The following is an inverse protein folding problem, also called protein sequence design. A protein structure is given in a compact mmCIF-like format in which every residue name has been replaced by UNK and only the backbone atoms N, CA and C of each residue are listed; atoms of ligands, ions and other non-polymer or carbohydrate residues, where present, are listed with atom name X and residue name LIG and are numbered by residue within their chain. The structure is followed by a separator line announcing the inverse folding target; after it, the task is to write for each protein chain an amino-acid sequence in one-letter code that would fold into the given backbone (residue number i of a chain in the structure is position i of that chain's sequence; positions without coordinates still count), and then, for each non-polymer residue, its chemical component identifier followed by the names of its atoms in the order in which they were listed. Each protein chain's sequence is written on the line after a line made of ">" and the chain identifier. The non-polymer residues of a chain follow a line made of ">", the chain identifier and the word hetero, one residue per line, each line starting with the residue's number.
data_IF_099768523271
#
_entry.id   IF_099768523271
#
_cell.length_a   1.000
_cell.length_b   1.000
_cell.length_c   1.000
_cell.angle_alpha   90.00
_cell.angle_beta   90.00
_cell.angle_gamma   90.00
#
_symmetry.space_group_name_H-M   'P 1'
#
loop_
_entity.id
_entity.type
_entity.pdbx_description
1 polymer ?
#
# COMPACT_ATOMS: atom_id res chain seq x y z
N UNK A 1 21.78 7.23 11.76
CA UNK A 1 21.05 8.20 11.44
C UNK A 1 21.45 9.45 11.62
N UNK A 2 21.28 9.93 13.39
CA UNK A 2 20.93 10.54 14.56
C UNK A 2 19.33 11.57 14.42
N UNK A 3 18.43 9.96 14.32
CA UNK A 3 16.72 10.20 14.50
C UNK A 3 16.84 9.62 15.59
N UNK A 4 15.85 10.51 16.56
CA UNK A 4 15.38 9.95 17.83
C UNK A 4 14.15 9.14 17.79
N UNK A 5 12.98 9.53 16.93
CA UNK A 5 12.19 8.98 16.82
C UNK A 5 11.63 8.39 15.68
N UNK A 6 10.64 7.66 15.47
CA UNK A 6 10.13 6.91 13.89
C UNK A 6 8.87 6.53 14.11
N UNK A 7 8.35 6.63 13.46
CA UNK A 7 6.67 5.64 13.32
C UNK A 7 6.58 5.46 12.04
N UNK A 8 6.41 4.10 11.78
CA UNK A 8 5.90 2.84 10.75
C UNK A 8 4.76 2.56 10.52
N UNK A 9 4.14 3.09 9.47
CA UNK A 9 2.48 3.00 9.04
C UNK A 9 2.16 1.87 7.70
N UNK A 10 1.57 0.85 8.00
CA UNK A 10 1.24 0.28 7.21
C UNK A 10 -0.33 -0.15 6.37
N UNK A 11 -0.75 0.30 5.39
CA UNK A 11 -2.15 -0.55 5.65
C UNK A 11 -2.15 -1.30 4.67
N UNK A 12 -2.65 -2.85 4.42
CA UNK A 12 -2.58 -3.86 3.70
C UNK A 12 -4.16 -3.41 3.19
N UNK A 13 -4.74 -4.05 2.30
CA UNK A 13 -5.76 -4.35 1.61
C UNK A 13 -6.12 -5.63 1.61
N UNK A 14 -6.18 -6.41 2.75
CA UNK A 14 -6.91 -7.65 3.12
C UNK A 14 -7.88 -8.09 2.52
N UNK A 15 -8.92 -6.67 2.83
CA UNK A 15 -10.59 -7.08 2.64
C UNK A 15 -10.53 -5.86 2.20
N UNK A 16 -11.64 -5.52 0.69
CA UNK A 16 -12.31 -4.38 -0.11
C UNK A 16 -12.94 -3.58 1.14
N UNK A 17 -13.75 -4.00 1.95
CA UNK A 17 -14.24 -3.48 3.51
C UNK A 17 -13.59 -3.34 4.66
N UNK A 18 -12.68 -3.81 4.57
CA UNK A 18 -11.87 -3.84 6.04
C UNK A 18 -10.60 -3.54 5.57
N UNK A 19 -9.72 -2.36 5.09
CA UNK A 19 -7.82 -2.59 5.07
C UNK A 19 -7.71 -2.72 6.69
N UNK A 20 -6.72 -3.65 6.74
CA UNK A 20 -5.36 -3.53 8.15
C UNK A 20 -4.70 -2.40 7.87
N UNK A 21 -4.59 -1.80 9.21
CA UNK A 21 -4.13 -1.31 9.85
C UNK A 21 -2.91 -1.21 10.75
N UNK A 22 -1.38 -1.06 10.11
CA UNK A 22 -0.18 -1.53 11.24
C UNK A 22 0.33 -0.32 11.12
N UNK A 23 0.39 0.08 12.62
CA UNK A 23 1.40 1.05 13.19
C UNK A 23 2.43 0.89 14.47
N UNK A 24 3.33 0.80 13.59
CA UNK A 24 4.95 0.94 15.33
C UNK A 24 5.20 2.42 15.19
N UNK A 25 5.02 3.06 16.25
CA UNK A 25 5.11 4.32 16.89
C UNK A 25 6.31 4.24 17.70
N UNK A 26 7.74 4.70 17.84
CA UNK A 26 8.41 5.38 18.98
C UNK A 26 8.56 6.80 18.72
N UNK A 27 7.63 7.77 18.49
CA UNK A 27 7.32 9.14 19.06
C UNK A 27 6.97 9.13 20.27
N UNK A 28 6.87 10.45 20.78
CA UNK A 28 7.04 10.66 22.12
C UNK A 28 5.16 9.91 22.85
N UNK A 29 5.37 10.23 24.01
CA UNK A 29 3.70 9.92 24.67
C UNK A 29 3.23 10.67 24.57
N UNK A 30 1.82 10.73 24.29
CA UNK A 30 0.55 11.60 23.60
C UNK A 30 0.44 12.01 22.44
N UNK A 31 1.86 11.93 21.67
CA UNK A 31 1.62 12.73 20.78
C UNK A 31 0.39 12.13 19.60
N UNK A 32 0.36 10.54 19.49
CA UNK A 32 -0.82 9.98 18.77
C UNK A 32 -1.76 10.53 18.96
N UNK A 33 -1.99 10.17 20.38
CA UNK A 33 -3.42 10.65 20.97
C UNK A 33 -3.88 11.77 20.54
N UNK A 34 -3.13 12.97 20.87
CA UNK A 34 -3.01 14.44 20.06
C UNK A 34 -3.21 14.36 19.11
N UNK A 35 -2.51 14.13 18.09
CA UNK A 35 -2.77 13.37 16.68
C UNK A 35 -4.23 13.39 15.97
N UNK A 36 -4.30 11.98 16.49
CA UNK A 36 -6.13 11.69 16.75
C UNK A 36 -6.93 12.71 16.80
N UNK A 37 -6.83 13.18 18.04
CA UNK A 37 -8.05 13.89 18.66
C UNK A 37 -8.29 15.38 17.98
N UNK A 38 -6.75 15.54 17.12
CA UNK A 38 -6.70 16.97 16.16
C UNK A 38 -7.89 16.40 15.13
N UNK A 39 -7.62 15.09 14.46
CA UNK A 39 -7.86 15.14 13.09
C UNK A 39 -7.16 15.49 12.38
N UNK A 40 -5.72 14.94 12.47
CA UNK A 40 -4.86 15.40 11.79
C UNK A 40 -4.49 14.58 10.54
N UNK A 41 -4.66 13.44 10.69
CA UNK A 41 -5.06 12.32 9.12
C UNK A 41 -5.48 12.81 8.49
N UNK A 42 -6.45 13.89 8.23
CA UNK A 42 -7.10 14.04 7.35
C UNK A 42 -6.42 15.38 6.34
N UNK A 43 -5.60 15.98 7.27
CA UNK A 43 -4.91 17.36 6.43
C UNK A 43 -3.35 17.42 6.67
N UNK A 44 -2.58 16.20 6.84
CA UNK A 44 -1.39 15.89 7.04
C UNK A 44 -0.70 15.93 5.88
N UNK A 45 0.00 16.91 5.27
CA UNK A 45 0.65 16.79 4.00
C UNK A 45 1.52 15.95 3.71
N UNK A 46 2.47 15.21 4.95
CA UNK A 46 3.01 14.58 4.91
C UNK A 46 2.61 12.99 4.09
N UNK A 47 1.19 12.88 5.38
CA UNK A 47 0.40 11.90 4.50
C UNK A 47 0.09 11.72 2.64
N UNK A 48 -0.39 13.32 2.45
CA UNK A 48 -0.59 13.34 1.16
C UNK A 48 0.20 13.29 0.21
N UNK A 49 1.56 14.04 0.96
CA UNK A 49 2.49 13.66 -0.41
C UNK A 49 3.32 12.19 -0.52
N UNK A 50 3.20 11.60 0.45
CA UNK A 50 3.22 10.31 0.70
C UNK A 50 2.41 9.24 -0.43
N UNK A 51 1.43 9.82 -0.31
CA UNK A 51 0.66 9.06 -1.15
C UNK A 51 0.80 8.94 -2.48
N UNK A 52 1.33 10.17 -3.17
CA UNK A 52 1.91 9.97 -4.16
C UNK A 52 3.29 9.97 -4.83
N UNK A 53 4.39 9.67 -3.63
CA UNK A 53 5.69 9.94 -4.21
C UNK A 53 5.92 8.56 -4.03
N UNK A 54 6.94 8.17 -4.48
CA UNK A 54 7.89 6.86 -4.24
C UNK A 54 9.29 7.19 -3.64
N UNK A 55 9.55 8.47 -4.07
CA UNK A 55 11.26 8.75 -3.40
C UNK A 55 10.70 9.42 -1.93
N UNK A 56 11.92 8.99 -0.92
CA UNK A 56 11.60 9.60 0.22
C UNK A 56 11.72 11.14 -0.09
N UNK A 57 11.40 12.07 0.95
CA UNK A 57 11.40 13.38 0.85
C UNK A 57 11.88 13.87 2.49
N UNK A 58 11.96 14.98 2.56
CA UNK A 58 12.59 15.67 4.42
C UNK A 58 10.51 16.53 4.10
N UNK A 59 10.37 16.82 5.70
CA UNK A 59 8.81 17.54 6.02
C UNK A 59 9.50 18.84 5.81
N UNK A 60 10.29 19.80 5.67
CA UNK A 60 10.90 20.82 5.30
C UNK A 60 10.59 21.00 3.66
N UNK A 61 10.01 19.85 2.52
CA UNK A 61 9.72 19.80 1.31
C UNK A 61 7.81 19.78 1.05
N UNK A 62 7.45 19.74 2.62
CA UNK A 62 5.82 19.73 2.17
C UNK A 62 5.45 20.96 2.30
N UNK A 63 4.18 21.28 1.72
CA UNK A 63 3.44 22.95 1.88
C UNK A 63 3.11 22.92 3.30
N UNK A 64 3.34 23.60 3.81
CA UNK A 64 2.68 24.06 5.63
C UNK A 64 2.10 25.97 5.37
N UNK A 65 1.93 25.81 4.14
CA UNK A 65 0.94 27.24 3.83
C UNK A 65 -0.56 28.02 4.17
N UNK A 66 -0.88 26.44 4.74
CA UNK A 66 -1.99 26.49 5.24
C UNK A 66 -2.34 26.31 6.79
N UNK A 67 -3.51 26.98 6.97
CA UNK A 67 -3.68 27.41 8.62
C UNK A 67 -3.37 25.92 9.51
N UNK A 68 -4.04 24.98 8.98
CA UNK A 68 -3.95 23.59 9.64
C UNK A 68 -2.83 23.08 8.95
N UNK A 69 -2.11 22.74 8.12
CA UNK A 69 -0.57 22.05 7.80
C UNK A 69 0.68 22.61 9.07
N UNK A 70 0.16 24.32 8.98
CA UNK A 70 1.19 25.17 10.40
C UNK A 70 0.86 24.65 11.59
N UNK A 71 -0.61 24.33 11.81
CA UNK A 71 -1.13 24.21 13.30
C UNK A 71 -0.08 22.75 13.87
N UNK A 72 -0.42 21.39 12.42
CA UNK A 72 -0.11 20.18 13.09
C UNK A 72 1.74 20.47 13.10
N UNK A 73 2.34 21.11 12.63
CA UNK A 73 3.77 21.33 12.77
C UNK A 73 4.01 22.13 14.60
N UNK A 74 3.90 23.19 14.31
CA UNK A 74 3.78 23.78 15.72
C UNK A 74 3.49 22.76 16.64
N UNK A 75 2.23 22.23 16.71
CA UNK A 75 2.42 20.61 17.82
C UNK A 75 2.67 19.67 18.10
N UNK A 76 3.54 19.60 16.32
CA UNK A 76 4.48 18.37 16.37
C UNK A 76 5.45 19.19 17.05
N UNK A 77 6.28 19.88 16.94
CA UNK A 77 7.25 20.53 17.73
C UNK A 77 7.31 20.75 19.32
N UNK A 78 6.00 21.08 19.53
CA UNK A 78 5.93 20.92 20.81
C UNK A 78 6.03 19.30 21.80
N UNK A 79 6.35 18.55 21.26
CA UNK A 79 6.58 16.66 21.74
C UNK A 79 7.89 16.73 20.82
N UNK A 80 8.77 17.44 20.48
CA UNK A 80 10.32 17.72 19.93
C UNK A 80 10.45 16.72 18.62
N UNK A 81 9.36 17.00 17.82
CA UNK A 81 8.94 16.12 16.12
C UNK A 81 9.12 17.56 15.73
N UNK A 82 10.82 18.11 15.21
CA UNK A 82 10.86 19.58 14.37
C UNK A 82 11.61 19.11 13.15
N UNK A 83 12.13 18.39 13.18
CA UNK A 83 12.76 17.84 11.30
C UNK A 83 12.69 16.73 11.24
N UNK A 84 12.22 16.12 10.04
CA UNK A 84 11.87 14.98 9.71
C UNK A 84 11.97 14.61 8.48
N UNK A 85 12.17 12.70 8.12
CA UNK A 85 12.05 12.33 6.34
C UNK A 85 11.04 11.65 7.04
N UNK A 86 10.62 11.67 5.29
CA UNK A 86 9.29 9.79 5.67
C UNK A 86 10.13 9.55 4.22
N UNK A 87 9.80 8.07 3.80
CA UNK A 87 9.87 6.89 2.80
C UNK A 87 8.54 6.81 2.91
N UNK A 88 7.80 6.52 1.88
CA UNK A 88 6.43 6.27 1.26
C UNK A 88 7.12 5.00 1.00
N UNK A 89 6.05 3.84 1.37
CA UNK A 89 5.73 2.34 1.06
C UNK A 89 4.71 2.09 -0.10
N UNK A 90 4.77 1.97 -0.92
CA UNK A 90 3.86 1.12 -2.05
C UNK A 90 4.45 -0.20 -2.38
N UNK A 91 3.24 -1.12 -2.11
CA UNK A 91 3.49 -2.31 -2.33
C UNK A 91 2.35 -3.12 -3.83
N UNK A 92 2.31 -4.22 -3.53
CA UNK A 92 1.28 -4.79 -4.16
C UNK A 92 -0.37 -4.83 -3.78
N UNK A 93 -1.18 -4.56 -4.82
CA UNK A 93 -2.67 -4.78 -3.89
C UNK A 93 -3.04 -3.72 -3.55
N UNK A 94 -2.31 -2.53 -3.62
CA UNK A 94 -2.57 -1.19 -2.87
C UNK A 94 -2.32 -1.08 -1.70
N UNK A 95 -1.37 -1.86 -0.91
CA UNK A 95 -0.62 -1.49 0.08
C UNK A 95 0.14 -0.24 -0.09
N UNK A 96 -0.87 0.51 0.94
CA UNK A 96 0.30 1.85 1.04
C UNK A 96 0.43 1.80 2.45
N UNK A 97 1.98 2.42 2.96
CA UNK A 97 2.71 3.05 3.89
C UNK A 97 3.80 4.21 4.10
N UNK A 98 3.99 4.02 4.88
CA UNK A 98 5.14 5.72 4.98
C UNK A 98 6.11 4.98 6.70
N UNK A 99 7.46 5.31 6.36
CA UNK A 99 8.51 5.09 7.19
C UNK A 99 8.37 6.51 7.57
N UNK A 100 8.44 7.30 8.60
CA UNK A 100 8.99 8.75 8.93
C UNK A 100 10.25 8.33 10.33
N UNK A 101 10.96 9.47 9.66
CA UNK A 101 12.05 9.59 11.30
C UNK A 101 12.28 11.02 11.51
N UNK A 102 11.89 11.31 12.28
CA UNK A 102 11.88 12.32 13.02
C UNK A 102 13.44 13.06 14.26
N UNK A 103 13.53 14.30 14.32
CA UNK A 103 15.06 14.52 14.67
C UNK A 103 14.51 15.78 15.13
N UNK A 104 15.49 16.30 16.35
CA UNK A 104 15.32 17.55 17.22
C UNK A 104 15.93 18.78 15.88
N UNK A 105 17.16 18.37 15.20
CA UNK A 105 18.45 19.04 14.73
C UNK A 105 17.48 19.05 13.27
N UNK A 106 18.12 20.17 12.09
CA UNK A 106 17.51 20.53 10.45
C UNK A 106 18.48 18.81 9.82
N UNK A 107 17.72 18.53 9.08
CA UNK A 107 18.43 17.34 8.22
C UNK A 107 19.46 17.95 7.10
N UNK A 108 20.79 17.35 7.08
CA UNK A 108 21.99 17.65 6.40
C UNK A 108 21.57 18.38 5.12
N UNK A 109 22.09 19.14 4.29
CA UNK A 109 21.71 19.40 3.25
C UNK A 109 23.19 18.75 2.10
N UNK A 110 22.72 19.30 0.95
CA UNK A 110 23.63 18.43 -0.71
C UNK A 110 23.73 16.56 -0.69
N UNK A 111 25.07 16.20 -0.74
CA UNK A 111 25.25 15.13 -0.55
C UNK A 111 25.14 14.47 0.38
N UNK A 112 25.21 14.83 1.73
CA UNK A 112 24.81 14.17 3.44
C UNK A 112 23.63 13.90 3.15
N UNK A 113 22.64 14.81 2.93
CA UNK A 113 21.21 14.69 2.66
C UNK A 113 20.46 13.35 1.68
N UNK A 114 21.29 13.63 0.53
CA UNK A 114 21.52 12.49 -0.34
C UNK A 114 21.32 11.11 0.12
N UNK A 115 22.74 10.99 0.48
CA UNK A 115 23.15 9.60 1.59
C UNK A 115 22.08 9.24 2.54
N UNK A 116 21.47 10.32 3.20
CA UNK A 116 20.77 9.98 4.29
C UNK A 116 19.32 9.17 3.92
N UNK A 117 18.74 10.13 2.94
CA UNK A 117 17.78 9.63 2.23
C UNK A 117 17.84 8.28 1.32
N UNK A 118 18.73 7.53 1.11
CA UNK A 118 19.35 6.47 0.40
C UNK A 118 19.59 5.53 1.23
N UNK A 119 20.00 5.67 2.95
CA UNK A 119 19.97 4.95 3.85
C UNK A 119 18.56 4.30 4.55
N UNK A 120 18.09 5.82 4.56
CA UNK A 120 16.40 5.36 5.05
C UNK A 120 15.71 4.91 3.99
N UNK A 121 15.75 4.83 2.81
CA UNK A 121 15.27 4.57 2.13
C UNK A 121 15.62 2.60 1.62
N UNK A 122 16.77 2.16 1.79
CA UNK A 122 17.18 0.85 1.85
C UNK A 122 16.67 0.08 3.33
N UNK A 123 16.80 0.84 4.68
CA UNK A 123 16.21 0.49 5.59
C UNK A 123 14.58 0.33 5.69
N UNK A 124 14.08 0.93 5.10
CA UNK A 124 12.58 1.15 5.47
C UNK A 124 12.03 -0.33 4.25
N UNK A 125 13.17 -0.69 3.28
CA UNK A 125 12.37 -1.66 2.32
C UNK A 125 12.71 -2.57 3.06
N UNK A 126 13.80 -3.20 3.40
CA UNK A 126 13.84 -4.09 4.87
C UNK A 126 13.13 -4.37 5.77
N UNK A 127 12.49 -3.58 6.68
CA UNK A 127 11.49 -3.39 7.33
C UNK A 127 10.30 -3.61 6.52
N UNK A 128 10.23 -3.77 5.24
CA UNK A 128 9.16 -3.65 5.05
C UNK A 128 8.55 -4.99 4.03
N UNK A 129 9.74 -5.07 3.69
CA UNK A 129 9.75 -7.14 3.18
C UNK A 129 9.80 -7.75 4.73
N UNK A 130 10.11 -7.29 5.82
CA UNK A 130 10.06 -8.56 6.74
C UNK A 130 8.83 -8.01 7.26
N UNK A 131 7.66 -7.33 7.68
CA UNK A 131 6.55 -6.31 8.11
C UNK A 131 5.63 -7.91 7.06
N UNK A 132 6.12 -7.52 5.63
CA UNK A 132 5.16 -8.64 4.98
C UNK A 132 4.86 -10.04 5.32
N UNK A 133 6.35 -10.47 5.21
CA UNK A 133 6.13 -11.78 5.72
C UNK A 133 5.25 -12.08 6.88
N UNK A 134 5.79 -11.48 8.08
CA UNK A 134 5.14 -11.42 9.25
C UNK A 134 3.65 -11.14 8.97
N UNK A 135 2.83 -10.42 8.53
CA UNK A 135 1.73 -10.15 8.34
C UNK A 135 0.47 -11.22 7.37
N UNK A 136 1.39 -11.89 6.00
CA UNK A 136 1.21 -13.20 5.28
C UNK A 136 0.98 -14.34 6.34
N UNK A 137 2.58 -14.26 7.24
CA UNK A 137 2.22 -15.84 8.16
C UNK A 137 1.41 -15.81 9.26
N UNK A 138 1.05 -14.63 9.30
CA UNK A 138 -0.34 -14.35 10.42
C UNK A 138 -1.86 -14.69 9.89
N UNK A 139 -1.60 -13.96 8.16
CA UNK A 139 -2.97 -13.96 7.62
C UNK A 139 -3.26 -15.39 7.09
N UNK A 140 -2.81 -16.08 6.97
CA UNK A 140 -2.86 -17.72 6.04
C UNK A 140 -3.20 -18.53 7.00
N UNK A 141 -3.34 -18.27 8.32
CA UNK A 141 -4.10 -18.92 9.53
C UNK A 141 -5.56 -18.82 9.08
N UNK A 142 -6.27 -17.84 8.79
CA UNK A 142 -7.89 -17.23 8.56
C UNK A 142 -8.39 -16.58 7.00
N UNK A 143 -7.18 -16.67 6.19
CA UNK A 143 -7.65 -16.22 4.77
C UNK A 143 -8.76 -17.17 3.73
N UNK A 144 -9.58 -16.95 3.38
CA UNK A 144 -10.09 -17.98 2.84
C UNK A 144 -9.16 -18.43 1.23
N UNK A 145 -8.91 -19.64 1.44
CA UNK A 145 -8.07 -20.63 0.21
C UNK A 145 -8.98 -21.28 -0.74
N UNK A 146 -8.94 -20.41 -2.21
CA UNK A 146 -8.72 -20.59 -2.93
C UNK A 146 -8.31 -21.94 -3.55
N UNK A 147 -8.90 -22.72 -4.50
CA UNK A 147 -8.71 -23.49 -5.28
C UNK A 147 -7.80 -22.97 -6.58
N UNK A 148 -7.33 -23.78 -7.50
CA UNK A 148 -6.72 -23.10 -8.59
C UNK A 148 -7.55 -23.03 -9.64
N UNK A 149 -8.89 -24.03 -9.52
CA UNK A 149 -9.99 -23.98 -10.34
C UNK A 149 -10.71 -22.38 -10.42
N UNK A 150 -11.13 -22.53 -8.75
CA UNK A 150 -11.47 -20.90 -8.60
C UNK A 150 -10.58 -19.70 -9.07
N UNK A 151 -9.36 -20.29 -8.90
CA UNK A 151 -8.88 -18.50 -9.52
C UNK A 151 -8.81 -18.70 -10.73
N UNK A 152 -8.18 -19.61 -11.67
CA UNK A 152 -8.64 -19.83 -13.05
C UNK A 152 -10.07 -18.79 -13.64
N UNK A 153 -10.96 -19.53 -12.59
CA UNK A 153 -12.42 -19.26 -13.06
C UNK A 153 -12.38 -17.07 -13.14
N UNK A 154 -11.96 -16.99 -11.71
CA UNK A 154 -11.81 -15.79 -11.10
C UNK A 154 -11.14 -14.84 -12.05
N UNK A 155 -9.83 -15.55 -12.86
CA UNK A 155 -8.95 -14.18 -13.23
C UNK A 155 -9.48 -14.43 -15.07
N UNK A 156 -10.07 -15.73 -15.47
CA UNK A 156 -11.31 -15.00 -16.54
C UNK A 156 -12.15 -14.33 -17.11
N UNK A 157 -12.73 -14.49 -15.70
CA UNK A 157 -13.70 -13.40 -15.27
C UNK A 157 -13.48 -12.11 -14.76
N UNK A 158 -12.18 -11.86 -14.53
CA UNK A 158 -11.62 -10.26 -14.52
C UNK A 158 -10.90 -9.92 -15.80
N UNK A 159 -11.08 -10.76 -16.33
CA UNK A 159 -10.75 -10.39 -17.70
C UNK A 159 -12.08 -9.93 -18.95
N UNK A 160 -13.34 -9.85 -18.25
CA UNK A 160 -14.57 -9.93 -18.92
C UNK A 160 -15.15 -10.96 -19.37
N UNK A 161 -14.68 -12.47 -19.46
CA UNK A 161 -14.99 -13.37 -20.17
C UNK A 161 -16.25 -13.33 -19.80
N UNK A 162 -17.32 -14.24 -20.57
CA UNK A 162 -18.51 -14.91 -20.12
C UNK A 162 -18.71 -16.07 -19.52
N UNK A 163 -19.38 -16.64 -19.16
CA UNK A 163 -19.38 -18.25 -17.94
C UNK A 163 -19.02 -19.37 -19.66
N UNK A 164 -19.57 -19.18 -20.67
CA UNK A 164 -19.71 -20.02 -22.05
C UNK A 164 -17.94 -19.71 -22.60
N UNK A 165 -17.49 -18.48 -22.88
CA UNK A 165 -16.09 -18.16 -22.84
C UNK A 165 -15.16 -19.03 -21.68
N UNK A 166 -15.69 -18.69 -20.37
CA UNK A 166 -14.17 -19.65 -19.47
C UNK A 166 -14.63 -20.74 -19.55
N UNK A 167 -15.91 -21.32 -20.02
CA UNK A 167 -15.73 -22.88 -20.14
C UNK A 167 -15.14 -23.29 -21.16
N UNK A 168 -15.08 -22.74 -22.21
CA UNK A 168 -14.61 -22.87 -23.44
C UNK A 168 -12.71 -22.55 -23.19
N UNK A 169 -12.11 -21.71 -22.61
CA UNK A 169 -10.96 -21.96 -22.21
C UNK A 169 -10.30 -22.59 -21.56
N UNK A 170 -11.28 -23.34 -20.27
CA UNK A 170 -10.84 -24.09 -18.99
C UNK A 170 -11.02 -25.70 -19.39
N UNK A 171 -11.72 -25.66 -21.00
CA UNK A 171 -12.28 -27.25 -21.41
C UNK A 171 -13.17 -28.11 -20.24
N UNK A 172 -14.17 -27.12 -19.43
CA UNK A 172 -15.14 -27.72 -18.40
C UNK A 172 -16.21 -27.51 -19.29
N UNK A 173 -17.31 -27.98 -18.53
CA UNK A 173 -18.89 -27.22 -18.68
C UNK A 173 -19.09 -26.33 -17.67
N UNK A 174 -20.09 -25.42 -18.54
CA UNK A 174 -20.81 -24.01 -17.85
C UNK A 174 -21.19 -24.37 -16.47
N UNK A 175 -21.79 -25.22 -16.09
CA UNK A 175 -22.38 -25.64 -14.57
C UNK A 175 -21.32 -25.46 -13.76
N UNK A 176 -20.10 -26.46 -14.39
CA UNK A 176 -18.58 -26.27 -13.57
C UNK A 176 -18.09 -24.76 -13.24
N UNK A 177 -18.13 -24.26 -14.10
CA UNK A 177 -17.76 -22.78 -13.92
C UNK A 177 -18.58 -22.11 -13.09
N UNK A 178 -19.66 -22.20 -13.07
CA UNK A 178 -20.94 -21.65 -12.16
C UNK A 178 -20.63 -21.99 -10.89
N UNK A 179 -20.32 -23.46 -11.01
CA UNK A 179 -20.13 -24.16 -9.43
C UNK A 179 -18.56 -23.41 -8.47
N UNK A 180 -17.61 -23.22 -9.67
CA UNK A 180 -16.49 -22.53 -8.84
C UNK A 180 -16.59 -20.78 -8.58
N UNK A 181 -17.22 -20.37 -9.63
CA UNK A 181 -17.62 -18.79 -9.07
C UNK A 181 -18.40 -19.06 -7.72
N UNK A 182 -19.09 -19.65 -7.97
CA UNK A 182 -20.76 -19.38 -6.50
C UNK A 182 -19.27 -20.38 -5.26
N UNK A 183 -18.51 -20.82 -5.44
CA UNK A 183 -17.67 -21.36 -4.17
C UNK A 183 -16.56 -20.50 -3.79
N UNK A 184 -16.28 -20.01 -4.86
CA UNK A 184 -15.25 -18.57 -4.90
C UNK A 184 -16.82 -17.51 -4.05
N UNK A 185 -17.00 -17.14 -4.43
CA UNK A 185 -17.60 -16.35 -4.01
C UNK A 185 -18.37 -16.45 -2.29
N UNK A 186 -18.49 -17.65 -1.93
CA UNK A 186 -18.89 -18.04 -0.69
C UNK A 186 -17.15 -17.87 0.20
N UNK A 187 -16.41 -18.51 -0.22
CA UNK A 187 -14.63 -18.25 0.24
C UNK A 187 -14.56 -17.17 0.59
N UNK A 188 -14.81 -15.87 -0.49
CA UNK A 188 -14.51 -14.49 -0.42
C UNK A 188 -15.77 -13.69 0.81
N UNK A 189 -16.37 -14.76 0.91
CA UNK A 189 -17.40 -13.49 1.73
C UNK A 189 -18.54 -12.70 1.17
N UNK A 190 -18.48 -12.78 0.19
CA UNK A 190 -19.37 -11.92 -0.85
C UNK A 190 -20.45 -12.41 -1.56
N UNK A 191 -21.36 -11.97 -2.26
CA UNK A 191 -22.78 -12.03 -2.80
C UNK A 191 -22.63 -11.89 -4.22
N UNK A 192 -22.09 -11.39 -4.78
CA UNK A 192 -21.55 -10.95 -6.53
C UNK A 192 -20.63 -11.51 -6.83
N UNK A 193 -20.79 -11.79 -8.37
CA UNK A 193 -19.37 -11.97 -8.53
C UNK A 193 -17.90 -10.99 -9.00
N UNK A 194 -19.04 -9.88 -9.18
CA UNK A 194 -17.97 -8.59 -9.69
C UNK A 194 -17.29 -8.44 -8.15
N UNK A 195 -18.11 -8.53 -7.17
CA UNK A 195 -17.05 -8.18 -6.02
C UNK A 195 -16.09 -9.27 -5.70
N UNK A 196 -16.68 -10.68 -5.89
CA UNK A 196 -15.47 -11.94 -5.68
C UNK A 196 -14.24 -11.52 -6.93
N UNK A 197 -14.44 -11.22 -7.66
CA UNK A 197 -13.40 -10.31 -8.28
C UNK A 197 -12.39 -9.28 -8.00
N UNK A 198 -12.93 -8.19 -7.61
CA UNK A 198 -12.65 -7.25 -7.05
C UNK A 198 -11.82 -7.59 -5.86
N UNK A 199 -12.60 -8.63 -4.72
CA UNK A 199 -11.69 -9.09 -3.72
C UNK A 199 -10.38 -9.70 -4.12
N UNK A 200 -10.74 -10.92 -5.13
CA UNK A 200 -9.70 -11.45 -5.12
C UNK A 200 -8.60 -11.10 -5.59
N UNK A 201 -8.45 -9.59 -6.14
CA UNK A 201 -7.59 -9.19 -7.27
C UNK A 201 -7.24 -7.97 -6.12
N UNK A 202 -8.03 -7.91 -4.97
CA UNK A 202 -7.49 -6.95 -3.81
C UNK A 202 -6.53 -7.49 -2.88
N UNK A 203 -6.58 -9.08 -2.41
CA UNK A 203 -5.78 -10.25 -1.99
C UNK A 203 -4.44 -10.37 -2.76
N UNK A 204 -4.61 -10.28 -3.57
CA UNK A 204 -3.81 -10.73 -4.65
C UNK A 204 -3.71 -12.34 -5.25
N UNK A 205 -4.89 -12.44 -4.93
CA UNK A 205 -5.09 -14.20 -5.27
C UNK A 205 -5.89 -14.48 -6.68
N UNK A 206 -5.68 -13.36 -7.58
CA UNK A 206 -6.00 -13.29 -8.61
C UNK A 206 -5.05 -12.18 -9.12
N UNK A 207 -4.54 -12.47 -10.24
CA UNK A 207 -3.48 -11.18 -10.64
C UNK A 207 -4.23 -11.04 -11.97
N UNK A 208 -4.95 -9.55 -12.25
CA UNK A 208 -5.28 -9.41 -13.52
C UNK A 208 -3.97 -9.53 -14.71
N UNK A 209 -4.41 -10.22 -16.08
CA UNK A 209 -3.06 -9.28 -16.92
C UNK A 209 -2.45 -8.29 -16.60
N UNK A 210 -1.09 -8.27 -15.92
CA UNK A 210 -0.73 -6.99 -15.65
C UNK A 210 -0.03 -6.42 -16.89
N UNK A 211 0.18 -7.06 -18.27
CA UNK A 211 1.23 -6.55 -19.11
C UNK A 211 0.33 -7.24 -19.97
N UNK A 212 -0.43 -6.99 -20.97
CA UNK A 212 -0.60 -6.99 -22.65
C UNK A 212 0.98 -7.68 -22.98
N UNK A 213 0.48 -9.01 -23.68
CA UNK A 213 2.21 -10.30 -23.97
C UNK A 213 3.09 -9.10 -25.31
N UNK A 214 2.64 -7.85 -25.29
CA UNK A 214 3.17 -6.96 -26.12
C UNK A 214 3.93 -5.86 -25.74
N UNK A 215 4.77 -5.80 -24.82
CA UNK A 215 4.77 -4.37 -24.91
C UNK A 215 6.27 -4.31 -25.71
N UNK A 216 6.04 -4.16 -27.00
CA UNK A 216 6.94 -4.06 -27.98
C UNK A 216 8.04 -2.51 -27.34
N UNK A 217 9.20 -3.04 -27.67
CA UNK A 217 10.01 -1.92 -27.02
C UNK A 217 10.46 -0.96 -27.90
N UNK A 218 9.65 -0.72 -29.04
CA UNK A 218 9.48 0.40 -30.07
C UNK A 218 8.48 1.38 -28.84
N UNK A 219 7.45 1.09 -28.13
CA UNK A 219 6.66 1.63 -27.74
C UNK A 219 7.05 2.65 -26.28
N UNK A 220 8.28 2.05 -25.49
CA UNK A 220 9.12 2.43 -24.60
C UNK A 220 9.72 3.57 -25.06
N UNK A 221 10.42 3.48 -26.35
CA UNK A 221 11.03 4.61 -26.97
C UNK A 221 10.47 5.83 -26.93
N UNK A 222 9.08 5.52 -27.46
CA UNK A 222 8.00 6.93 -28.12
C UNK A 222 7.34 7.36 -26.16
N UNK A 223 7.27 6.87 -25.75
CA UNK A 223 7.15 7.54 -24.10
C UNK A 223 8.84 7.95 -23.49
N UNK A 224 9.81 7.62 -23.92
CA UNK A 224 10.59 8.03 -23.42
C UNK A 224 11.23 9.97 -24.08
N UNK A 225 10.28 9.86 -25.27
CA UNK A 225 10.78 10.98 -26.13
C UNK A 225 9.42 12.40 -26.06
N UNK A 226 9.09 12.20 -25.01
CA UNK A 226 8.13 12.99 -24.69
C UNK A 226 8.31 13.43 -22.90
#
# INVERSE_FOLDING_TARGET
>A
MGFQHFLYGLRIAVSLSQPRQFVLSGYPQGWRSHYDEQGFMAIDPVLARGAVSVLPFGWDEVDRTTPSAKRLFDDAAVFGLHHGLTVPIHGANGEFGLMSLARLEPLPQGAARARLFQRAHWITANIQERMRQLVLEAATADEPRLTIREKECLRHAAQGLKTSAIAGALHIAESTVVYHLNAAERKLGVKKRSHAIARAVALGAVEPDRFPSRISSSNLIELAKR
#
